data_IF_292216184774
#
_entry.id   IF_292216184774
#
_cell.length_a   1.000
_cell.length_b   1.000
_cell.length_c   1.000
_cell.angle_alpha   90.00
_cell.angle_beta   90.00
_cell.angle_gamma   90.00
#
_symmetry.space_group_name_H-M   'P 1'
#
loop_
_entity.id
_entity.type
_entity.pdbx_description
1 polymer ?
#
# COMPACT_ATOMS: atom_id res chain seq x y z
N UNK A 1 -6.58 27.30 -3.88
CA UNK A 1 -5.67 26.75 -2.63
C UNK A 1 -6.91 26.01 -2.07
N UNK A 2 -6.31 24.41 -1.50
CA UNK A 2 -7.12 23.56 -1.49
C UNK A 2 -7.72 23.84 -0.30
N UNK A 3 -8.84 23.64 0.02
CA UNK A 3 -9.34 23.31 1.13
C UNK A 3 -8.57 22.55 2.82
N UNK A 4 -8.24 21.38 2.22
CA UNK A 4 -6.94 20.96 3.22
C UNK A 4 -6.20 21.33 4.13
N UNK A 5 -5.01 21.89 2.61
CA UNK A 5 -3.70 22.48 2.61
C UNK A 5 -4.17 24.04 3.80
N UNK A 6 -5.21 24.67 3.86
CA UNK A 6 -5.75 25.59 4.32
C UNK A 6 -5.89 25.16 5.53
N UNK A 7 -6.87 24.70 5.89
CA UNK A 7 -6.87 23.70 6.84
C UNK A 7 -5.39 23.32 8.23
N UNK A 8 -4.90 22.42 7.40
CA UNK A 8 -3.57 21.98 8.24
C UNK A 8 -2.73 23.48 8.76
N UNK A 9 -2.68 24.30 8.06
CA UNK A 9 -1.73 25.32 7.89
C UNK A 9 -2.11 26.04 9.04
N UNK A 10 -3.97 26.55 8.99
CA UNK A 10 -4.14 27.25 10.13
C UNK A 10 -4.47 26.82 11.58
N UNK A 11 -4.56 25.46 11.89
CA UNK A 11 -4.26 24.34 12.77
C UNK A 11 -2.92 24.26 13.20
N UNK A 12 -1.08 24.57 13.00
CA UNK A 12 -0.58 24.68 13.26
C UNK A 12 -0.32 25.06 14.59
N UNK A 13 0.70 24.77 15.25
CA UNK A 13 0.99 25.59 16.52
C UNK A 13 1.90 26.74 15.88
N UNK A 14 1.19 27.82 16.85
CA UNK A 14 2.21 29.01 16.41
C UNK A 14 3.67 28.84 16.50
N UNK A 15 4.40 28.04 17.70
CA UNK A 15 5.49 27.82 17.45
C UNK A 15 6.06 26.86 16.71
N UNK A 16 6.43 27.34 15.43
CA UNK A 16 7.43 26.66 14.66
C UNK A 16 8.58 27.32 13.71
N UNK A 17 9.15 26.49 13.32
CA UNK A 17 10.20 26.81 12.60
C UNK A 17 10.19 26.41 10.70
N UNK A 18 10.55 27.51 10.08
CA UNK A 18 10.88 27.08 8.44
C UNK A 18 12.09 27.04 8.60
N UNK A 19 12.43 25.44 7.55
CA UNK A 19 13.58 25.29 6.71
C UNK A 19 13.99 26.00 5.57
N UNK A 20 15.04 26.35 5.26
CA UNK A 20 15.54 26.49 3.97
C UNK A 20 14.94 25.49 2.72
N UNK A 21 14.88 23.65 3.22
CA UNK A 21 14.41 22.94 2.24
C UNK A 21 12.90 22.67 2.44
N UNK A 22 12.11 24.31 3.06
CA UNK A 22 10.50 23.95 2.94
C UNK A 22 9.70 23.44 4.13
N UNK A 23 10.44 22.72 4.42
CA UNK A 23 9.88 21.59 5.79
C UNK A 23 9.31 23.18 7.11
N UNK A 24 8.44 22.94 7.37
CA UNK A 24 7.97 23.52 8.41
C UNK A 24 7.33 23.15 9.97
N UNK A 25 8.64 22.58 10.96
CA UNK A 25 8.66 21.97 12.00
C UNK A 25 8.17 22.71 13.30
N UNK A 26 7.43 21.83 13.75
CA UNK A 26 6.89 21.79 15.57
C UNK A 26 6.77 21.38 16.64
N UNK A 27 6.44 21.24 17.89
CA UNK A 27 6.41 19.86 18.46
C UNK A 27 5.38 18.93 18.22
N UNK A 28 5.64 17.46 18.01
CA UNK A 28 4.71 16.64 17.19
C UNK A 28 3.29 16.57 17.63
N UNK A 29 2.49 16.57 17.72
CA UNK A 29 1.16 16.06 18.41
C UNK A 29 1.07 14.96 18.49
N UNK A 30 1.31 14.04 17.82
CA UNK A 30 0.87 12.76 17.66
C UNK A 30 1.83 11.58 18.62
N UNK A 31 2.91 11.83 19.14
CA UNK A 31 4.07 11.22 19.74
C UNK A 31 3.28 10.72 21.12
N UNK A 32 2.15 11.51 21.91
CA UNK A 32 2.06 10.75 22.54
C UNK A 32 1.34 9.81 22.30
N UNK A 33 -0.02 9.57 21.67
CA UNK A 33 -0.72 9.10 20.89
C UNK A 33 -0.38 7.27 20.22
N UNK A 34 1.30 7.51 20.02
CA UNK A 34 1.98 6.57 19.42
C UNK A 34 2.80 5.83 20.19
N UNK A 35 2.38 6.11 21.36
CA UNK A 35 3.37 5.60 22.82
C UNK A 35 4.73 6.25 23.18
N UNK A 36 4.90 7.41 22.69
CA UNK A 36 5.88 8.09 23.19
C UNK A 36 5.98 9.30 24.23
N UNK A 37 6.85 9.71 24.99
CA UNK A 37 6.53 10.95 25.51
C UNK A 37 6.26 12.03 23.97
N UNK A 38 5.88 13.34 24.92
CA UNK A 38 5.21 14.43 24.20
C UNK A 38 6.67 15.22 23.60
N UNK A 39 6.77 15.19 22.31
CA UNK A 39 7.57 16.36 21.38
C UNK A 39 8.38 17.88 22.33
N UNK A 40 9.07 17.52 22.80
CA UNK A 40 9.65 19.33 23.05
C UNK A 40 10.46 19.76 21.82
N UNK A 41 10.74 18.68 20.96
CA UNK A 41 12.53 19.55 20.48
C UNK A 41 12.20 19.37 19.11
N UNK A 42 10.58 19.95 18.35
CA UNK A 42 10.24 20.25 17.46
C UNK A 42 10.51 18.93 15.90
N UNK A 43 9.98 17.95 16.06
CA UNK A 43 10.38 16.61 15.76
C UNK A 43 9.21 16.05 14.35
N UNK A 44 8.14 17.32 14.64
CA UNK A 44 7.14 17.01 13.56
C UNK A 44 7.35 17.87 13.04
N UNK A 45 6.94 17.86 11.32
CA UNK A 45 6.90 18.68 10.38
C UNK A 45 5.53 18.29 9.25
N UNK A 46 5.80 19.45 8.38
CA UNK A 46 4.71 19.25 6.87
C UNK A 46 5.58 19.99 6.02
N UNK A 47 5.39 19.68 4.92
CA UNK A 47 6.34 20.12 4.07
C UNK A 47 4.73 20.30 2.73
N UNK A 48 4.71 21.32 1.96
CA UNK A 48 3.88 21.41 0.71
C UNK A 48 4.66 20.98 -0.37
N UNK A 49 3.67 20.62 -1.22
CA UNK A 49 4.36 19.94 -2.60
C UNK A 49 3.09 20.19 -3.41
N UNK A 50 2.97 20.63 -4.53
CA UNK A 50 1.90 20.64 -6.07
C UNK A 50 0.73 21.22 -5.36
N UNK A 51 0.26 22.05 -4.48
CA UNK A 51 -1.01 22.29 -3.74
C UNK A 51 -1.58 21.21 -2.35
N UNK A 52 -0.77 19.88 -2.50
CA UNK A 52 -0.80 19.00 -1.28
C UNK A 52 -0.04 19.12 -0.22
N UNK A 53 -0.14 18.75 0.95
CA UNK A 53 0.57 18.28 2.66
C UNK A 53 1.24 17.24 2.63
N UNK A 54 2.11 17.25 3.05
CA UNK A 54 2.69 15.82 3.89
C UNK A 54 3.52 16.56 5.31
N UNK A 55 3.07 15.09 6.20
CA UNK A 55 3.21 15.48 7.39
C UNK A 55 4.13 14.29 8.01
N UNK A 56 5.19 14.52 8.70
CA UNK A 56 6.18 13.64 9.21
C UNK A 56 6.95 13.93 10.72
N UNK A 57 6.88 12.88 11.54
CA UNK A 57 6.83 12.97 13.07
C UNK A 57 8.29 11.97 12.85
N UNK A 58 9.57 12.88 13.02
CA UNK A 58 10.88 11.78 13.14
C UNK A 58 11.30 11.27 14.63
N UNK A 59 9.92 11.79 15.08
CA UNK A 59 10.07 10.89 17.06
C UNK A 59 9.56 9.22 16.89
N UNK A 60 7.84 9.58 16.50
CA UNK A 60 7.36 8.42 16.36
C UNK A 60 7.16 7.37 15.18
N UNK A 61 7.50 8.23 13.92
CA UNK A 61 7.92 7.57 12.77
C UNK A 61 6.15 8.00 11.85
N UNK A 62 5.04 8.81 12.43
CA UNK A 62 3.94 9.21 12.05
C UNK A 62 4.11 9.38 11.19
N UNK A 63 3.29 9.60 9.66
CA UNK A 63 3.47 9.98 8.03
C UNK A 63 1.89 10.08 8.04
N UNK A 64 1.08 10.87 6.98
CA UNK A 64 0.60 11.02 6.59
C UNK A 64 0.41 12.11 5.26
N UNK A 65 0.00 11.90 4.18
CA UNK A 65 -0.47 12.82 3.56
C UNK A 65 -1.48 13.49 2.53
N UNK A 66 -1.59 14.43 1.84
CA UNK A 66 -2.80 14.22 1.30
C UNK A 66 -2.61 15.44 -0.20
N UNK A 67 -3.06 14.77 -1.29
CA UNK A 67 -2.88 15.93 -2.27
C UNK A 67 -4.31 16.02 -3.17
N UNK A 68 -4.46 17.01 -4.00
CA UNK A 68 -6.02 17.31 -5.08
C UNK A 68 -5.87 16.33 -5.67
N UNK A 69 -7.28 15.70 -5.55
CA UNK A 69 -7.86 14.42 -6.44
C UNK A 69 -7.63 13.66 -5.16
N UNK A 70 -7.31 13.36 -4.42
CA UNK A 70 -7.03 12.31 -3.57
C UNK A 70 -8.18 12.28 -2.44
N UNK A 71 -8.75 11.19 -1.92
CA UNK A 71 -9.95 10.78 -0.86
C UNK A 71 -8.61 11.37 0.45
N UNK A 72 -9.88 12.31 1.51
CA UNK A 72 -9.17 12.42 2.83
C UNK A 72 -8.85 11.46 3.63
N UNK A 73 -8.02 11.30 3.71
CA UNK A 73 -7.18 9.63 4.34
C UNK A 73 -7.65 9.98 6.21
N UNK A 74 -7.84 8.38 6.63
CA UNK A 74 -7.91 8.44 8.05
C UNK A 74 -6.87 9.32 9.05
N UNK A 75 -5.83 8.56 8.37
CA UNK A 75 -4.42 9.27 8.80
C UNK A 75 -4.41 10.85 9.08
N UNK A 76 -4.51 11.84 8.12
CA UNK A 76 -4.96 13.22 8.11
C UNK A 76 -5.95 13.60 8.58
N UNK A 77 -7.50 12.89 8.65
CA UNK A 77 -7.89 13.57 9.95
C UNK A 77 -7.44 13.48 11.66
N UNK A 78 -6.90 12.15 11.99
CA UNK A 78 -6.00 12.13 13.36
C UNK A 78 -5.38 12.93 13.89
N UNK A 79 -4.42 13.54 12.35
CA UNK A 79 -3.36 14.66 12.44
C UNK A 79 -4.72 15.96 12.75
N UNK A 80 -5.01 16.14 12.13
CA UNK A 80 -6.40 17.36 12.46
C UNK A 80 -6.32 17.52 13.79
N UNK A 81 -7.00 16.48 14.24
CA UNK A 81 -7.82 15.88 15.25
C UNK A 81 -6.86 16.17 16.93
N UNK A 82 -5.72 16.04 16.68
CA UNK A 82 -3.86 15.97 17.39
C UNK A 82 -4.11 17.51 17.59
N UNK A 83 -4.28 17.82 16.44
CA UNK A 83 -3.60 19.84 16.45
C UNK A 83 -4.84 20.66 16.15
N UNK A 84 -5.88 19.67 17.35
CA UNK A 84 -6.71 20.57 18.19
C UNK A 84 -8.27 21.06 17.36
N UNK A 85 -7.85 20.58 15.82
CA UNK A 85 -9.34 20.77 15.12
C UNK A 85 -10.52 19.69 15.63
N UNK A 86 -11.67 20.55 15.43
CA UNK A 86 -13.03 20.32 16.00
C UNK A 86 -13.61 18.83 14.78
N UNK A 87 -14.16 18.29 15.04
CA UNK A 87 -14.49 17.51 14.48
C UNK A 87 -15.87 17.69 13.38
N UNK A 88 -16.25 18.07 13.34
CA UNK A 88 -17.31 19.14 12.71
C UNK A 88 -16.53 19.82 11.61
N UNK A 89 -15.24 20.57 11.91
CA UNK A 89 -14.30 21.48 10.90
C UNK A 89 -13.86 19.84 9.77
N UNK A 90 -13.14 18.90 10.89
CA UNK A 90 -12.63 17.84 9.85
C UNK A 90 -14.17 16.86 9.15
N UNK A 91 -15.11 17.06 9.00
CA UNK A 91 -16.12 16.24 8.55
C UNK A 91 -16.52 17.65 7.36
N UNK A 92 -15.97 18.87 7.67
CA UNK A 92 -16.47 19.99 6.67
C UNK A 92 -15.61 19.74 5.31
N UNK A 93 -14.34 19.42 5.50
CA UNK A 93 -13.12 19.72 5.10
C UNK A 93 -13.16 17.90 3.86
N UNK A 94 -13.53 16.67 4.96
CA UNK A 94 -13.67 15.64 4.25
C UNK A 94 -15.01 15.74 3.01
N UNK A 95 -16.24 16.33 3.10
CA UNK A 95 -17.14 16.99 2.27
C UNK A 95 -16.87 17.67 1.44
N UNK A 96 -16.12 18.74 1.48
CA UNK A 96 -15.55 19.76 0.18
C UNK A 96 -14.71 19.00 -0.28
N UNK A 97 -13.46 18.24 0.23
CA UNK A 97 -13.01 17.13 -1.01
C UNK A 97 -13.35 16.24 -1.84
N UNK A 98 -15.05 15.69 -1.24
CA UNK A 98 -15.35 15.07 -1.81
C UNK A 98 -16.22 15.79 -3.00
N UNK A 99 -16.71 16.44 -2.81
CA UNK A 99 -17.66 17.44 -3.91
C UNK A 99 -16.50 18.40 -4.89
N UNK A 100 -15.11 18.81 -4.40
CA UNK A 100 -13.86 19.07 -5.08
C UNK A 100 -13.44 17.28 -6.20
N UNK A 101 -13.68 16.24 -6.00
CA UNK A 101 -13.25 15.40 -6.46
C UNK A 101 -14.73 14.49 -7.83
N UNK A 102 -15.73 15.08 -7.25
CA UNK A 102 -16.66 15.01 -7.72
C UNK A 102 -16.76 15.80 -9.05
N UNK A 103 -16.13 16.81 -9.11
CA UNK A 103 -16.51 17.74 -10.02
C UNK A 103 -15.22 17.60 -11.16
N UNK A 104 -13.89 16.84 -10.54
CA UNK A 104 -12.49 16.71 -11.72
C UNK A 104 -13.24 15.39 -12.14
N UNK A 105 -14.09 15.44 -13.17
CA UNK A 105 -14.48 14.42 -14.47
C UNK A 105 -13.46 13.33 -13.96
N UNK A 106 -13.39 12.45 -13.89
CA UNK A 106 -12.78 10.88 -13.70
C UNK A 106 -11.79 11.12 -14.57
N UNK A 107 -10.69 11.67 -15.06
CA UNK A 107 -9.54 11.39 -15.84
C UNK A 107 -9.50 9.76 -15.55
N UNK A 108 -9.74 8.74 -16.73
CA UNK A 108 -10.01 7.58 -16.92
C UNK A 108 -8.32 6.84 -16.20
N UNK A 109 -8.56 6.31 -15.27
CA UNK A 109 -7.32 6.19 -14.74
C UNK A 109 -6.81 4.90 -15.32
N UNK A 110 -5.86 5.25 -16.41
CA UNK A 110 -5.29 4.34 -17.55
C UNK A 110 -4.57 3.68 -16.50
N UNK A 111 -5.43 2.60 -15.99
CA UNK A 111 -5.26 1.26 -15.11
C UNK A 111 -3.93 0.90 -15.73
N UNK A 112 -2.46 1.03 -15.80
CA UNK A 112 -1.48 0.76 -15.91
C UNK A 112 -1.79 -0.74 -15.70
N UNK A 113 -2.79 -1.83 -16.20
CA UNK A 113 -2.51 -2.97 -15.46
C UNK A 113 -0.91 -3.49 -15.53
N UNK A 114 -0.09 -3.96 -14.83
CA UNK A 114 0.74 -4.81 -15.03
C UNK A 114 1.64 -5.35 -16.30
N UNK A 115 1.85 -5.10 -17.53
CA UNK A 115 2.34 -6.17 -18.23
C UNK A 115 3.01 -6.77 -17.96
N UNK A 116 2.52 -8.02 -17.31
CA UNK A 116 3.16 -9.49 -17.33
C UNK A 116 4.30 -9.59 -18.19
N UNK A 117 5.15 -9.58 -18.34
CA UNK A 117 5.84 -10.72 -19.50
C UNK A 117 5.59 -12.03 -19.39
N UNK A 118 4.76 -12.45 -20.24
CA UNK A 118 4.47 -13.53 -20.67
C UNK A 118 5.79 -14.57 -20.46
N UNK A 119 6.79 -14.99 -19.60
CA UNK A 119 7.74 -16.22 -19.56
C UNK A 119 7.00 -17.49 -20.37
N UNK A 120 7.92 -17.94 -21.59
CA UNK A 120 7.34 -19.01 -21.99
C UNK A 120 7.75 -20.19 -20.62
N UNK A 121 6.81 -21.15 -21.36
CA UNK A 121 6.97 -22.45 -20.26
C UNK A 121 8.00 -23.29 -20.18
N UNK A 122 8.93 -23.82 -19.99
CA UNK A 122 10.25 -24.60 -20.18
C UNK A 122 9.56 -25.52 -21.03
N UNK A 123 10.26 -26.42 -22.26
CA UNK A 123 10.00 -27.35 -23.14
C UNK A 123 9.63 -28.25 -22.19
N UNK A 124 9.90 -28.77 -21.25
CA UNK A 124 9.76 -29.99 -20.60
C UNK A 124 8.46 -30.02 -19.71
N UNK A 125 7.70 -28.91 -19.65
CA UNK A 125 6.60 -28.63 -18.32
C UNK A 125 5.25 -28.83 -19.14
N UNK A 126 4.40 -29.58 -18.34
CA UNK A 126 2.77 -30.06 -18.25
C UNK A 126 2.13 -29.80 -17.30
N UNK A 127 0.72 -30.09 -17.94
CA UNK A 127 -0.04 -29.53 -16.74
C UNK A 127 0.12 -30.84 -15.62
N UNK A 128 -0.09 -30.42 -14.34
CA UNK A 128 -0.08 -31.72 -12.99
C UNK A 128 -0.69 -32.70 -13.40
N UNK A 129 -2.13 -32.45 -13.96
CA UNK A 129 -3.38 -33.37 -14.26
C UNK A 129 -2.11 -34.47 -15.04
N UNK A 130 -1.87 -34.14 -16.39
CA UNK A 130 -1.34 -35.11 -17.43
C UNK A 130 0.11 -35.46 -16.95
N UNK A 131 0.64 -35.14 -15.84
CA UNK A 131 1.90 -35.97 -15.25
C UNK A 131 1.49 -37.20 -14.79
N UNK A 132 -0.14 -36.87 -13.64
CA UNK A 132 -0.67 -38.13 -12.91
C UNK A 132 -1.00 -39.12 -14.29
N UNK A 133 -0.88 -38.46 -15.37
CA UNK A 133 -1.55 -40.05 -16.27
C UNK A 133 -0.02 -40.32 -17.23
N UNK A 134 0.49 -39.38 -17.09
CA UNK A 134 1.92 -39.59 -17.52
C UNK A 134 2.90 -40.86 -16.49
N UNK A 135 2.67 -40.65 -15.57
CA UNK A 135 3.91 -40.92 -14.22
C UNK A 135 2.67 -42.65 -13.98
N UNK A 136 1.62 -43.18 -14.50
CA UNK A 136 0.65 -44.28 -14.36
C UNK A 136 1.28 -45.33 -15.74
N UNK A 137 1.95 -44.38 -16.51
CA UNK A 137 2.45 -45.39 -17.39
C UNK A 137 3.86 -45.75 -17.32
N UNK A 138 4.88 -44.99 -17.23
CA UNK A 138 5.68 -44.86 -16.68
C UNK A 138 6.47 -46.20 -15.52
N UNK A 139 7.48 -47.21 -15.88
CA UNK A 139 8.05 -48.06 -15.09
C UNK A 139 8.15 -47.94 -13.93
N UNK A 140 8.81 -46.27 -13.40
CA UNK A 140 9.54 -45.78 -12.55
C UNK A 140 8.33 -45.05 -11.69
N UNK A 141 7.51 -44.57 -11.47
CA UNK A 141 6.13 -44.17 -10.33
C UNK A 141 6.54 -42.66 -10.36
N UNK A 142 5.90 -42.03 -9.98
CA UNK A 142 5.76 -40.57 -9.36
C UNK A 142 7.03 -40.38 -9.06
N UNK A 143 7.71 -38.71 -9.87
CA UNK A 143 8.86 -38.12 -8.86
C UNK A 143 8.23 -37.55 -7.86
N UNK A 144 9.64 -37.97 -7.10
CA UNK A 144 9.42 -37.40 -5.65
C UNK A 144 9.21 -36.00 -5.44
N UNK A 145 9.70 -35.26 -6.03
CA UNK A 145 9.38 -33.67 -6.08
C UNK A 145 8.28 -33.33 -6.39
N UNK A 146 7.22 -33.99 -7.42
CA UNK A 146 5.97 -33.88 -7.96
C UNK A 146 5.52 -34.28 -6.98
N UNK A 147 5.22 -35.76 -5.87
CA UNK A 147 4.59 -36.02 -4.83
C UNK A 147 4.82 -35.12 -3.88
N UNK A 148 5.78 -34.32 -3.23
CA UNK A 148 5.98 -32.99 -2.04
C UNK A 148 5.00 -32.02 -2.71
N UNK A 149 4.78 -31.66 -4.32
CA UNK A 149 3.92 -30.77 -4.72
C UNK A 149 3.05 -31.26 -4.72
N UNK A 150 1.83 -31.90 -4.66
CA UNK A 150 0.60 -32.64 -4.64
C UNK A 150 0.58 -32.61 -3.28
N UNK A 151 1.69 -32.66 -2.31
CA UNK A 151 1.07 -32.69 -0.38
C UNK A 151 0.98 -31.19 -0.14
N UNK A 152 1.97 -29.91 -0.47
CA UNK A 152 1.82 -29.03 -0.53
C UNK A 152 0.60 -28.39 -1.18
N UNK A 153 0.21 -28.44 -2.02
CA UNK A 153 -1.20 -28.37 -3.06
C UNK A 153 -2.27 -28.81 -1.71
N UNK A 154 -2.43 -29.89 -1.55
CA UNK A 154 -2.94 -29.94 -0.26
C UNK A 154 -3.16 -29.83 0.85
N UNK A 155 -2.35 -29.79 1.36
CA UNK A 155 -1.86 -28.32 2.71
C UNK A 155 -2.45 -27.24 2.31
N UNK A 156 -2.36 -26.39 1.00
CA UNK A 156 -3.09 -25.00 0.98
C UNK A 156 -4.16 -25.11 0.40
N UNK A 157 -5.07 -26.39 0.23
CA UNK A 157 -6.54 -26.32 -0.32
C UNK A 157 -6.31 -25.77 -1.74
N UNK A 158 -5.15 -25.81 -2.80
CA UNK A 158 -5.33 -25.51 -4.14
C UNK A 158 -5.57 -26.43 -4.74
N UNK A 159 -7.02 -26.67 -5.29
CA UNK A 159 -7.57 -27.77 -6.53
C UNK A 159 -7.39 -27.66 -7.29
N UNK A 160 -7.02 -28.87 -8.12
CA UNK A 160 -6.36 -28.59 -9.79
C UNK A 160 -7.65 -28.40 -10.01
N UNK A 161 -9.04 -28.05 -10.38
CA UNK A 161 -9.85 -27.91 -11.33
C UNK A 161 -10.01 -26.59 -11.31
N UNK A 162 -10.12 -25.78 -10.47
CA UNK A 162 -9.84 -24.66 -10.26
C UNK A 162 -8.88 -23.58 -11.19
N UNK A 163 -7.89 -23.87 -11.22
CA UNK A 163 -6.41 -23.37 -12.39
C UNK A 163 -5.56 -24.39 -12.51
N UNK A 164 -5.19 -24.15 -14.16
CA UNK A 164 -4.14 -24.91 -14.53
C UNK A 164 -2.67 -24.51 -13.75
N UNK A 165 -2.83 -25.75 -13.31
CA UNK A 165 -1.14 -25.76 -12.90
C UNK A 165 -0.12 -26.26 -13.64
N UNK A 166 1.36 -26.04 -13.73
CA UNK A 166 2.09 -26.73 -14.64
C UNK A 166 3.55 -26.90 -13.86
N UNK A 167 4.52 -28.09 -13.96
CA UNK A 167 5.06 -28.39 -13.21
C UNK A 167 6.38 -28.82 -14.31
N UNK A 168 7.27 -29.24 -14.39
CA UNK A 168 8.34 -29.67 -15.12
C UNK A 168 9.54 -30.26 -13.90
N UNK A 169 10.50 -31.30 -14.58
CA UNK A 169 11.56 -32.14 -13.94
C UNK A 169 12.91 -31.29 -13.94
N UNK A 170 12.81 -29.96 -15.08
CA UNK A 170 14.12 -29.22 -14.77
C UNK A 170 14.51 -28.98 -13.72
N UNK A 171 15.99 -28.84 -13.29
CA UNK A 171 16.96 -28.67 -12.19
C UNK A 171 16.28 -27.20 -11.27
N UNK A 172 15.74 -26.32 -12.52
CA UNK A 172 16.44 -25.02 -12.18
C UNK A 172 14.53 -24.54 -11.70
N UNK A 173 13.55 -25.63 -12.10
CA UNK A 173 12.13 -25.18 -11.86
C UNK A 173 11.23 -26.44 -10.89
N UNK A 174 11.74 -27.56 -10.73
CA UNK A 174 11.75 -28.75 -10.31
C UNK A 174 10.69 -28.54 -8.90
N UNK A 175 11.08 -27.07 -7.99
CA UNK A 175 10.64 -27.22 -6.55
C UNK A 175 9.74 -25.82 -6.61
N UNK A 176 9.17 -25.48 -8.08
CA UNK A 176 8.27 -24.45 -8.00
C UNK A 176 6.87 -24.97 -8.83
N UNK A 177 5.69 -24.16 -8.70
CA UNK A 177 4.62 -24.31 -9.26
C UNK A 177 4.38 -23.09 -10.20
#
# INVERSE_FOLDING_TARGET
>A
MSVVLNTVLTYLPAKRKTTPSGWTSFNAPCCQHNGHTADTRGRGGVIQNDGGISYHCFNCGYKCSWQPGRPFSHKMRRLLQWLGTSDDIINKVALDVMRENEGVEAQERSIILPTFNTVALPESSRRIQDWADYCALEPGGLDKNLIKIFEYMKNRNLYIDDTDYYWTPELAYRDRL
#
